data_IF_970917038750
#
_entry.id   IF_970917038750
#
_cell.length_a   1.000
_cell.length_b   1.000
_cell.length_c   1.000
_cell.angle_alpha   90.00
_cell.angle_beta   90.00
_cell.angle_gamma   90.00
#
_symmetry.space_group_name_H-M   'P 1'
#
loop_
_entity.id
_entity.type
_entity.pdbx_description
1 polymer ?
#
# COMPACT_ATOMS: atom_id res chain seq x y z
N UNK A 1 -5.02 -8.84 18.64
CA UNK A 1 -3.41 -8.28 18.11
C UNK A 1 -3.10 -7.32 19.06
N UNK A 2 -2.89 -7.81 20.02
CA UNK A 2 -2.53 -6.96 21.60
C UNK A 2 -0.95 -6.39 21.26
N UNK A 3 -0.20 -7.43 20.72
CA UNK A 3 1.27 -6.88 20.50
C UNK A 3 1.81 -5.95 19.60
N UNK A 4 0.57 -5.92 18.63
CA UNK A 4 1.20 -5.45 17.59
C UNK A 4 1.05 -3.68 18.02
N UNK A 5 2.26 -3.30 17.45
CA UNK A 5 2.87 -1.94 17.78
C UNK A 5 3.52 -1.08 16.92
N UNK A 6 3.97 -1.92 15.68
CA UNK A 6 4.34 -1.16 14.43
C UNK A 6 3.16 -1.17 13.71
N UNK A 7 3.06 0.57 12.83
CA UNK A 7 2.54 0.73 11.68
C UNK A 7 1.98 -0.21 10.98
N UNK A 8 0.81 -0.78 10.64
CA UNK A 8 1.27 -1.84 9.58
C UNK A 8 -0.05 -1.51 8.44
N UNK A 9 0.81 -1.74 7.38
CA UNK A 9 -0.25 -1.65 5.96
C UNK A 9 -0.37 -3.31 5.34
N UNK A 10 -1.71 -2.93 5.00
CA UNK A 10 -2.18 -4.03 4.23
C UNK A 10 -2.45 -3.89 3.46
N UNK A 11 -2.12 -4.84 2.02
CA UNK A 11 -2.37 -5.00 0.79
C UNK A 11 -3.04 -5.85 0.52
N UNK A 12 -3.74 -5.97 -0.39
CA UNK A 12 -4.77 -6.83 -0.95
C UNK A 12 -5.61 -6.99 -2.45
N UNK A 13 -5.43 -8.24 -3.15
CA UNK A 13 -6.07 -8.37 -4.30
C UNK A 13 -7.20 -9.40 -4.40
N UNK A 14 -8.73 -8.27 -4.88
CA UNK A 14 -10.10 -8.72 -4.56
C UNK A 14 -10.26 -10.19 -5.21
N UNK A 15 -9.42 -10.68 -6.07
CA UNK A 15 -9.65 -12.07 -6.62
C UNK A 15 -8.84 -12.90 -6.17
N UNK A 16 -7.98 -12.94 -4.91
CA UNK A 16 -7.39 -13.57 -4.48
C UNK A 16 -8.24 -15.28 -4.34
N UNK A 17 -7.47 -16.14 -5.00
CA UNK A 17 -8.49 -17.57 -4.48
C UNK A 17 -7.59 -18.35 -3.38
N UNK A 18 -6.21 -18.19 -3.11
CA UNK A 18 -4.97 -18.65 -2.31
C UNK A 18 -5.55 -18.15 -0.74
N UNK A 19 -5.29 -17.07 -1.02
CA UNK A 19 -5.58 -16.46 0.49
C UNK A 19 -6.56 -15.25 0.38
N UNK A 20 -7.95 -15.78 0.59
CA UNK A 20 -9.02 -14.73 0.58
C UNK A 20 -8.86 -13.52 1.60
N UNK A 21 -9.74 -12.59 1.17
CA UNK A 21 -10.37 -10.92 1.32
C UNK A 21 -10.70 -11.27 2.75
N UNK A 22 -11.40 -11.65 3.07
CA UNK A 22 -11.88 -12.06 4.46
C UNK A 22 -10.87 -12.23 5.40
N UNK A 23 -9.75 -12.77 5.47
CA UNK A 23 -8.43 -12.85 6.21
C UNK A 23 -7.79 -11.58 6.44
N UNK A 24 -7.72 -10.69 5.59
CA UNK A 24 -6.73 -9.58 5.61
C UNK A 24 -7.99 -8.84 5.83
N UNK A 25 -9.35 -8.48 5.63
CA UNK A 25 -10.48 -7.55 5.95
C UNK A 25 -10.36 -7.60 7.74
N UNK A 26 -10.94 -8.98 8.15
CA UNK A 26 -10.44 -9.39 9.94
C UNK A 26 -9.44 -8.93 10.61
N UNK A 27 -8.33 -9.02 9.93
CA UNK A 27 -7.14 -8.65 11.02
C UNK A 27 -7.03 -7.17 10.54
N UNK A 28 -7.42 -6.04 9.87
CA UNK A 28 -7.55 -4.75 9.69
C UNK A 28 -8.83 -4.86 10.81
N UNK A 29 -9.78 -4.81 10.58
CA UNK A 29 -10.73 -4.42 11.69
C UNK A 29 -10.48 -5.07 13.00
N UNK A 30 -9.97 -6.03 13.90
CA UNK A 30 -9.29 -6.12 14.82
C UNK A 30 -7.62 -4.86 14.60
N UNK A 31 -7.18 -4.39 14.12
CA UNK A 31 -6.49 -3.60 14.25
C UNK A 31 -7.19 -2.39 14.64
N UNK A 32 -7.95 -2.01 13.73
CA UNK A 32 -8.86 -0.96 13.83
C UNK A 32 -10.01 -0.46 15.51
N UNK A 33 -10.35 -1.97 15.89
CA UNK A 33 -10.95 -2.15 17.18
C UNK A 33 -10.19 -1.74 18.46
N UNK A 34 -8.40 -1.87 17.89
CA UNK A 34 -7.49 -1.72 19.18
C UNK A 34 -6.99 -0.43 19.16
N UNK A 35 -7.59 0.95 18.44
CA UNK A 35 -7.03 2.23 17.50
C UNK A 35 -5.91 2.03 17.38
N UNK A 36 -4.73 0.62 16.85
CA UNK A 36 -3.70 0.82 16.30
C UNK A 36 -3.66 1.45 14.67
N UNK A 37 -2.56 1.86 14.38
CA UNK A 37 -1.87 2.28 13.21
C UNK A 37 -2.15 1.71 12.10
N UNK A 38 -3.23 1.28 11.21
CA UNK A 38 -3.65 0.55 10.15
C UNK A 38 -3.82 1.27 8.84
N UNK A 39 -3.36 0.85 7.78
CA UNK A 39 -3.98 0.86 6.60
C UNK A 39 -4.48 -0.28 5.58
N UNK A 40 -5.24 -0.52 5.20
CA UNK A 40 -5.96 -1.29 4.27
C UNK A 40 -6.03 -0.80 2.38
N UNK A 41 -5.67 -1.56 1.69
CA UNK A 41 -6.06 -1.00 0.27
C UNK A 41 -6.40 -2.34 -0.57
N UNK A 42 -7.64 -2.03 -0.61
CA UNK A 42 -7.89 -2.99 -1.93
C UNK A 42 -7.80 -2.98 -3.36
N UNK A 43 -7.02 -3.82 -4.01
CA UNK A 43 -6.57 -3.87 -5.65
C UNK A 43 -7.75 -4.73 -6.50
N UNK A 44 -8.58 -4.24 -6.63
CA UNK A 44 -9.73 -4.75 -7.21
C UNK A 44 -9.22 -5.75 -8.85
N UNK A 45 -9.81 -6.34 -8.77
CA UNK A 45 -10.07 -7.85 -10.25
C UNK A 45 -8.47 -8.17 -10.11
N UNK A 46 -7.51 -7.67 -8.93
CA UNK A 46 -6.14 -8.31 -8.92
C UNK A 46 -6.63 -10.01 -8.10
N UNK A 47 -5.76 -10.85 -8.17
CA UNK A 47 -5.37 -12.31 -7.69
C UNK A 47 -4.22 -12.23 -6.82
N UNK A 48 -3.54 -13.31 -6.33
CA UNK A 48 -2.76 -13.35 -5.41
C UNK A 48 -0.83 -12.43 -5.23
N UNK A 49 -0.86 -12.56 -6.52
CA UNK A 49 0.28 -11.62 -7.25
C UNK A 49 -0.68 -10.58 -8.36
N UNK A 50 -0.30 -9.22 -7.83
CA UNK A 50 -0.38 -8.35 -9.12
C UNK A 50 0.22 -8.62 -9.94
N UNK A 51 -0.99 -8.08 -11.52
CA UNK A 51 -0.45 -8.36 -12.73
C UNK A 51 -0.33 -6.69 -13.35
N UNK A 52 -1.74 -5.46 -12.60
CA UNK A 52 -1.87 -5.16 -13.68
C UNK A 52 -0.96 -3.84 -13.53
N UNK A 53 -0.13 -2.98 -14.26
CA UNK A 53 1.34 -2.20 -14.01
C UNK A 53 0.36 -1.01 -13.43
N UNK A 54 -0.63 -0.46 -13.08
CA UNK A 54 -0.91 0.50 -12.55
C UNK A 54 -1.10 -0.03 -11.26
N UNK A 55 -1.98 -1.26 -10.77
CA UNK A 55 -1.40 -1.84 -9.37
C UNK A 55 -0.62 -1.93 -8.61
N UNK A 56 0.35 -2.65 -9.81
CA UNK A 56 1.76 -2.75 -9.01
C UNK A 56 2.63 -1.55 -8.82
N UNK A 57 2.34 -0.61 -9.77
CA UNK A 57 2.87 1.14 -9.04
C UNK A 57 2.06 1.72 -7.79
N UNK A 58 0.68 1.22 -8.25
CA UNK A 58 0.25 1.73 -6.68
C UNK A 58 0.66 1.14 -5.47
N UNK A 59 1.11 -0.08 -5.18
CA UNK A 59 1.66 -1.04 -4.48
C UNK A 59 3.12 -0.57 -3.86
N UNK A 60 3.59 -0.18 -4.90
CA UNK A 60 5.66 0.22 -4.68
C UNK A 60 5.49 1.57 -4.28
N UNK A 61 3.98 2.33 -4.89
CA UNK A 61 3.99 3.77 -4.41
C UNK A 61 3.94 3.88 -2.79
N UNK A 62 2.92 2.98 -2.36
CA UNK A 62 1.99 3.09 -1.20
C UNK A 62 2.74 2.36 0.27
N UNK A 63 3.58 1.65 -0.51
CA UNK A 63 4.41 0.47 0.39
C UNK A 63 5.83 2.01 0.37
N UNK A 64 6.19 2.51 -0.24
CA UNK A 64 7.77 3.13 -0.44
C UNK A 64 6.83 4.34 0.78
N UNK A 65 5.67 5.00 0.78
CA UNK A 65 5.41 6.25 1.04
C UNK A 65 5.18 5.33 3.08
N UNK A 66 4.68 4.29 3.34
CA UNK A 66 4.19 3.85 4.22
C UNK A 66 6.09 3.76 4.84
N UNK A 67 6.54 2.99 4.18
CA UNK A 67 8.16 3.09 4.96
C UNK A 67 8.83 4.65 5.43
N UNK A 68 8.46 5.03 4.49
CA UNK A 68 9.41 6.67 4.36
C UNK A 68 8.70 7.66 5.51
N UNK A 69 7.35 7.64 5.45
CA UNK A 69 6.53 7.94 6.91
C UNK A 69 7.08 7.05 8.38
N UNK A 70 6.75 6.02 8.04
CA UNK A 70 6.81 5.36 9.96
C UNK A 70 8.32 5.38 10.43
N UNK A 71 8.90 4.80 9.26
CA UNK A 71 10.87 4.37 9.67
C UNK A 71 11.44 5.57 9.70
N UNK A 72 10.81 6.59 8.86
CA UNK A 72 12.20 7.77 8.28
C UNK A 72 11.12 9.04 9.05
N UNK A 73 10.05 9.41 9.27
CA UNK A 73 9.93 10.67 9.54
C UNK A 73 9.10 11.40 8.37
N UNK A 74 9.47 10.75 7.24
CA UNK A 74 9.40 11.81 5.65
C UNK A 74 8.00 11.83 4.81
N UNK A 75 7.47 12.77 4.70
CA UNK A 75 6.24 12.62 3.42
C UNK A 75 6.68 12.57 2.41
N UNK A 76 7.04 11.07 1.97
CA UNK A 76 7.70 11.04 0.62
C UNK A 76 6.66 11.52 -0.28
N UNK A 77 7.04 11.69 -2.00
CA UNK A 77 5.82 11.62 -2.91
C UNK A 77 6.81 11.05 -4.01
N UNK A 78 5.89 10.33 -5.00
CA UNK A 78 6.32 9.65 -5.95
C UNK A 78 7.12 10.24 -6.85
N UNK A 79 8.00 10.07 -7.70
CA UNK A 79 8.12 10.46 -9.09
C UNK A 79 7.05 10.79 -9.76
N UNK A 80 7.01 11.62 -10.82
CA UNK A 80 5.65 12.26 -11.43
C UNK A 80 6.13 12.17 -12.74
N UNK A 81 5.95 12.02 -13.95
CA UNK A 81 6.09 12.06 -15.25
C UNK A 81 5.92 13.68 -15.71
N UNK A 82 7.14 14.27 -15.80
CA UNK A 82 7.01 15.76 -15.89
C UNK A 82 6.74 16.14 -16.89
N UNK A 83 5.82 16.93 -17.59
CA UNK A 83 4.85 18.01 -18.45
C UNK A 83 5.54 17.49 -19.85
N UNK A 84 5.05 17.84 -20.63
CA UNK A 84 5.79 18.39 -21.85
C UNK A 84 6.47 19.52 -21.98
N UNK A 85 6.01 20.24 -21.45
CA UNK A 85 6.71 21.54 -21.63
C UNK A 85 7.96 21.79 -20.39
N UNK A 86 7.99 20.55 -19.42
CA UNK A 86 9.23 20.69 -17.92
C UNK A 86 10.08 20.66 -18.84
N UNK A 87 11.03 21.50 -18.69
CA UNK A 87 12.36 22.10 -18.90
C UNK A 87 13.02 20.43 -18.67
N UNK A 88 13.76 19.24 -19.58
CA UNK A 88 14.37 18.52 -19.98
C UNK A 88 15.32 18.69 -19.05
N UNK A 89 15.65 17.30 -18.23
CA UNK A 89 16.63 17.27 -17.49
C UNK A 89 17.62 16.63 -18.48
N UNK A 90 18.39 16.44 -18.83
CA UNK A 90 19.64 16.39 -19.53
C UNK A 90 20.47 16.18 -18.54
N UNK A 91 21.03 14.46 -17.96
CA UNK A 91 21.79 14.06 -17.07
C UNK A 91 22.91 13.89 -18.42
#
# INVERSE_FOLDING_TARGET
MANVTTPTLILHGMNDRTDTEPQSMMFFQALRDQDKTARYIRFPREPHGFREPRHQRTRDVEEIRWIQKYVRGIEWEPWTRPNKDSPKVIS
#
